data_IF_499084415636
#
_entry.id   IF_499084415636
#
_cell.length_a   1.000
_cell.length_b   1.000
_cell.length_c   1.000
_cell.angle_alpha   90.00
_cell.angle_beta   90.00
_cell.angle_gamma   90.00
#
_symmetry.space_group_name_H-M   'P 1'
#
loop_
_entity.id
_entity.type
_entity.pdbx_description
1 polymer ?
#
# COMPACT_ATOMS: atom_id res chain seq x y z
N UNK A 1 9.42 -43.14 11.79
CA UNK A 1 10.12 -43.87 10.70
C UNK A 1 9.45 -42.35 9.49
N UNK A 2 10.53 -41.86 9.00
CA UNK A 2 10.21 -40.66 7.79
C UNK A 2 10.48 -41.97 6.60
N UNK A 3 9.95 -42.61 5.74
CA UNK A 3 10.04 -42.93 4.29
C UNK A 3 10.40 -41.84 3.60
N UNK A 4 11.34 -41.78 3.23
CA UNK A 4 12.20 -42.01 1.87
C UNK A 4 12.42 -40.53 1.09
N UNK A 5 13.35 -39.19 1.87
CA UNK A 5 14.26 -38.88 0.56
C UNK A 5 15.27 -39.94 0.72
N UNK A 6 15.69 -40.00 -0.66
CA UNK A 6 17.44 -41.07 -0.82
C UNK A 6 17.99 -40.33 -0.38
N UNK A 7 18.37 -39.11 0.22
CA UNK A 7 19.64 -38.11 0.55
C UNK A 7 19.92 -38.53 1.89
N UNK A 8 21.22 -38.62 2.03
CA UNK A 8 22.16 -38.80 3.46
C UNK A 8 22.13 -37.53 3.96
N UNK A 9 21.64 -37.47 4.85
CA UNK A 9 21.59 -36.15 6.04
C UNK A 9 22.48 -36.30 6.90
N UNK A 10 23.47 -35.53 6.78
CA UNK A 10 24.60 -35.46 8.26
C UNK A 10 24.49 -34.52 9.08
N UNK A 11 23.57 -33.45 8.93
CA UNK A 11 23.14 -32.56 10.27
C UNK A 11 22.03 -32.51 10.41
N UNK A 12 21.39 -32.11 10.95
CA UNK A 12 19.59 -32.20 11.78
C UNK A 12 19.76 -31.09 12.55
N UNK A 13 18.73 -29.90 12.50
CA UNK A 13 18.39 -28.82 13.01
C UNK A 13 17.09 -28.46 13.78
N UNK A 14 16.87 -28.82 14.69
CA UNK A 14 15.74 -28.60 15.45
C UNK A 14 15.32 -27.31 16.27
N UNK A 15 13.86 -26.76 15.52
CA UNK A 15 14.29 -25.02 16.02
C UNK A 15 13.25 -25.18 17.83
N UNK A 16 13.71 -24.69 18.79
CA UNK A 16 13.11 -24.89 20.05
C UNK A 16 12.17 -24.11 19.85
N UNK A 17 10.81 -24.08 20.81
CA UNK A 17 9.72 -23.52 21.05
C UNK A 17 10.51 -23.13 22.42
N UNK A 18 10.89 -21.82 22.44
CA UNK A 18 10.60 -20.77 23.77
C UNK A 18 10.87 -21.04 25.32
N UNK A 19 11.79 -22.21 26.02
CA UNK A 19 12.07 -22.24 27.55
C UNK A 19 13.43 -22.36 28.11
N UNK A 20 14.26 -22.21 26.94
CA UNK A 20 16.01 -22.72 27.48
C UNK A 20 16.76 -21.33 27.48
N UNK A 21 17.84 -21.34 28.37
CA UNK A 21 18.81 -20.26 27.82
C UNK A 21 19.55 -20.94 26.56
N UNK A 22 19.72 -19.63 25.85
CA UNK A 22 21.30 -20.00 24.86
C UNK A 22 22.33 -21.11 25.64
N UNK A 23 22.64 -22.00 24.53
CA UNK A 23 23.93 -23.12 24.00
C UNK A 23 24.84 -22.50 23.25
N UNK A 24 26.04 -22.67 23.64
CA UNK A 24 27.41 -22.25 22.63
C UNK A 24 27.79 -23.53 21.76
N UNK A 25 27.79 -23.50 20.35
CA UNK A 25 27.85 -24.36 19.76
C UNK A 25 29.01 -25.56 20.56
N UNK A 26 30.50 -25.20 21.29
CA UNK A 26 31.36 -26.06 21.42
C UNK A 26 30.80 -27.31 22.44
N UNK A 27 29.67 -26.62 23.11
CA UNK A 27 28.80 -27.73 23.58
C UNK A 27 27.33 -28.47 23.50
N UNK A 28 27.37 -28.49 21.96
CA UNK A 28 26.72 -29.13 20.89
C UNK A 28 27.18 -30.26 20.22
N UNK A 29 29.21 -30.35 20.37
CA UNK A 29 29.54 -31.09 19.55
C UNK A 29 30.18 -32.42 20.49
N UNK A 30 30.41 -33.56 19.63
CA UNK A 30 30.89 -34.75 20.05
C UNK A 30 31.28 -35.36 19.49
N UNK A 31 32.55 -35.96 19.11
CA UNK A 31 33.34 -37.06 18.25
C UNK A 31 33.04 -36.43 16.93
N UNK A 32 33.71 -35.15 16.75
CA UNK A 32 33.55 -34.11 15.23
C UNK A 32 32.12 -34.54 14.53
N UNK A 33 31.44 -35.13 15.19
CA UNK A 33 29.77 -34.53 14.81
C UNK A 33 29.01 -33.78 15.61
N UNK A 34 28.20 -32.64 14.86
CA UNK A 34 27.20 -31.67 16.03
C UNK A 34 26.20 -32.54 16.26
N UNK A 35 25.84 -32.72 17.24
CA UNK A 35 24.69 -34.26 18.29
C UNK A 35 23.78 -33.19 18.88
N UNK A 36 22.69 -32.70 18.02
CA UNK A 36 21.28 -31.78 18.68
C UNK A 36 20.22 -33.06 19.05
N UNK A 37 20.54 -33.98 19.74
CA UNK A 37 19.68 -34.79 20.68
C UNK A 37 20.81 -35.71 21.23
N UNK A 38 21.55 -35.54 22.53
CA UNK A 38 22.23 -36.32 23.13
C UNK A 38 21.29 -36.91 23.86
N UNK A 39 20.76 -38.01 23.48
CA UNK A 39 19.87 -38.57 23.80
C UNK A 39 19.21 -37.98 25.63
N UNK A 40 18.28 -37.80 25.43
CA UNK A 40 16.73 -37.12 26.48
C UNK A 40 15.97 -38.06 25.71
N UNK A 41 15.67 -39.11 26.45
CA UNK A 41 14.14 -39.83 26.53
C UNK A 41 13.60 -39.18 27.66
N UNK A 42 13.09 -37.75 27.02
CA UNK A 42 12.21 -36.91 27.70
C UNK A 42 10.59 -37.43 27.22
N UNK A 43 10.15 -38.64 27.61
CA UNK A 43 8.44 -38.95 27.40
C UNK A 43 7.54 -37.73 27.43
N UNK A 44 7.70 -36.43 27.71
CA UNK A 44 6.68 -35.80 28.37
C UNK A 44 7.34 -34.34 27.70
N UNK A 45 5.60 -33.27 27.75
CA UNK A 45 6.54 -31.87 26.92
C UNK A 45 6.53 -31.24 27.94
N UNK A 46 6.00 -31.15 29.26
CA UNK A 46 6.63 -30.01 30.45
C UNK A 46 6.76 -30.94 31.50
N UNK A 47 7.78 -30.16 32.63
CA UNK A 47 8.81 -31.09 33.43
C UNK A 47 7.31 -30.67 34.94
N UNK A 48 6.25 -30.14 34.78
CA UNK A 48 5.12 -30.42 35.83
C UNK A 48 3.70 -31.17 35.58
N UNK A 49 3.88 -31.38 34.35
CA UNK A 49 2.86 -31.95 34.05
C UNK A 49 3.39 -33.54 33.29
N UNK A 50 3.27 -34.46 34.20
CA UNK A 50 3.47 -35.87 33.66
C UNK A 50 2.53 -36.86 33.28
N UNK A 51 1.38 -36.41 33.15
CA UNK A 51 0.37 -37.18 32.14
C UNK A 51 -0.05 -36.68 30.43
N UNK A 52 0.88 -35.82 30.30
CA UNK A 52 0.88 -35.81 28.91
C UNK A 52 2.24 -35.94 28.13
N UNK A 53 2.07 -36.89 27.51
CA UNK A 53 2.66 -37.56 26.30
C UNK A 53 3.40 -36.40 25.40
N UNK A 54 5.01 -36.23 25.11
CA UNK A 54 5.04 -35.24 23.97
C UNK A 54 4.79 -35.65 22.81
N UNK A 55 4.29 -34.98 21.88
CA UNK A 55 3.27 -34.40 20.44
C UNK A 55 3.78 -33.11 19.60
N UNK A 56 4.92 -33.48 19.04
CA UNK A 56 5.75 -32.61 18.14
C UNK A 56 5.17 -32.64 16.99
N UNK A 57 5.47 -31.38 16.46
CA UNK A 57 4.78 -31.89 14.78
C UNK A 57 6.04 -32.23 14.12
N UNK A 58 6.02 -32.52 12.49
CA UNK A 58 7.27 -32.58 11.93
C UNK A 58 7.38 -31.10 11.28
N UNK A 59 7.03 -29.99 11.73
CA UNK A 59 7.31 -29.20 11.15
C UNK A 59 8.29 -28.12 11.56
N UNK A 60 8.95 -28.76 12.61
CA UNK A 60 10.14 -28.12 13.37
C UNK A 60 11.29 -28.35 13.19
N UNK A 61 11.41 -29.31 12.25
CA UNK A 61 12.95 -30.22 12.07
C UNK A 61 13.46 -29.72 10.22
N UNK A 62 14.50 -29.01 10.19
CA UNK A 62 15.30 -29.06 9.25
C UNK A 62 16.00 -30.17 9.20
N UNK A 63 16.49 -30.35 7.81
CA UNK A 63 17.82 -31.87 7.74
C UNK A 63 18.84 -31.06 6.77
N UNK A 64 19.82 -30.97 7.02
CA UNK A 64 20.96 -30.64 5.84
C UNK A 64 22.21 -31.67 5.21
N UNK A 65 22.69 -31.21 3.90
CA UNK A 65 23.24 -32.69 3.44
C UNK A 65 24.91 -32.62 3.89
N UNK A 66 25.08 -31.21 4.10
CA UNK A 66 26.53 -30.40 4.44
C UNK A 66 26.66 -29.12 5.33
N UNK A 67 27.61 -29.33 5.97
CA UNK A 67 27.97 -28.50 7.06
C UNK A 67 27.90 -27.15 7.03
N UNK A 68 28.31 -26.62 5.36
CA UNK A 68 27.88 -25.02 4.96
C UNK A 68 26.92 -24.61 4.66
N UNK A 69 25.75 -25.85 4.36
CA UNK A 69 24.32 -25.75 3.92
C UNK A 69 23.72 -25.40 5.44
N UNK A 70 23.70 -26.08 6.87
CA UNK A 70 23.89 -25.76 7.87
C UNK A 70 24.27 -24.35 8.03
N UNK A 71 25.86 -24.06 8.34
CA UNK A 71 26.29 -23.05 8.61
C UNK A 71 25.35 -21.56 8.11
N UNK A 72 25.12 -21.62 6.46
CA UNK A 72 24.24 -20.57 5.71
C UNK A 72 23.00 -20.08 6.85
N UNK A 73 22.57 -21.45 6.99
CA UNK A 73 20.98 -20.79 7.98
C UNK A 73 21.58 -20.52 9.24
N UNK A 74 22.00 -21.34 9.70
CA UNK A 74 22.84 -20.75 11.54
C UNK A 74 23.33 -19.37 11.22
N UNK A 75 23.95 -19.01 10.49
CA UNK A 75 24.35 -17.26 10.15
C UNK A 75 23.00 -16.19 9.95
N UNK A 76 22.01 -16.68 9.23
CA UNK A 76 20.51 -16.32 9.31
C UNK A 76 20.12 -16.43 10.64
N UNK A 77 20.20 -17.11 11.63
CA UNK A 77 19.60 -17.31 12.95
C UNK A 77 20.21 -16.14 13.96
N UNK A 78 21.52 -15.74 14.06
CA UNK A 78 22.01 -14.34 14.17
C UNK A 78 21.24 -13.02 13.53
N UNK A 79 21.14 -13.30 12.60
CA UNK A 79 20.08 -12.03 12.00
C UNK A 79 18.46 -12.34 12.39
N UNK A 80 18.03 -13.79 12.63
CA UNK A 80 17.07 -14.20 13.20
C UNK A 80 16.24 -13.33 14.21
N UNK A 81 17.29 -12.63 15.26
CA UNK A 81 17.26 -11.70 16.65
C UNK A 81 16.62 -10.84 15.86
N UNK A 82 17.25 -10.06 15.01
CA UNK A 82 17.14 -8.71 14.00
C UNK A 82 15.94 -8.27 13.18
N UNK A 83 15.75 -9.62 12.51
CA UNK A 83 14.29 -9.87 10.98
C UNK A 83 13.15 -10.20 11.94
N UNK A 84 13.53 -10.92 13.04
CA UNK A 84 12.70 -11.94 13.84
C UNK A 84 11.86 -10.81 14.86
N UNK A 85 11.12 -10.16 14.85
CA UNK A 85 10.19 -9.72 15.91
C UNK A 85 8.95 -10.57 16.86
N UNK A 86 9.32 -11.31 17.47
CA UNK A 86 8.54 -12.57 17.83
C UNK A 86 7.01 -12.06 17.68
N UNK A 87 6.59 -12.50 16.68
CA UNK A 87 5.12 -12.92 16.72
C UNK A 87 4.95 -13.90 15.39
N UNK A 88 4.66 -14.73 15.87
CA UNK A 88 4.16 -16.03 14.92
C UNK A 88 2.80 -15.16 14.18
N UNK A 89 2.71 -15.18 13.34
CA UNK A 89 1.04 -14.85 12.31
C UNK A 89 0.11 -15.41 13.54
N UNK A 90 0.22 -16.64 14.13
CA UNK A 90 -0.97 -17.35 14.79
C UNK A 90 -1.00 -15.99 16.04
N UNK A 91 0.10 -15.45 16.71
CA UNK A 91 0.06 -14.79 18.35
C UNK A 91 -0.59 -13.21 17.69
N UNK A 92 -0.58 -12.95 16.61
CA UNK A 92 -0.92 -11.71 16.36
C UNK A 92 -2.27 -11.79 15.54
N UNK A 93 -2.73 -12.92 14.91
CA UNK A 93 -4.17 -12.98 14.73
C UNK A 93 -4.83 -13.61 15.98
N UNK A 94 -4.27 -14.49 16.79
CA UNK A 94 -4.86 -14.76 18.40
C UNK A 94 -5.02 -13.41 19.47
N UNK A 95 -4.19 -12.76 19.19
CA UNK A 95 -3.96 -11.50 19.82
C UNK A 95 -5.10 -9.93 19.66
N UNK A 96 -5.31 -10.22 17.70
CA UNK A 96 -5.98 -9.11 17.36
C UNK A 96 -7.50 -10.41 17.75
N UNK A 97 -8.15 -11.32 17.90
CA UNK A 97 -9.20 -12.05 18.12
C UNK A 97 -9.14 -12.06 19.06
N UNK A 98 -8.23 -11.77 20.36
CA UNK A 98 -8.71 -11.87 21.76
C UNK A 98 -9.02 -10.51 22.04
N UNK A 99 -8.52 -9.77 21.18
CA UNK A 99 -8.72 -7.97 21.52
C UNK A 99 -10.14 -7.58 21.16
N UNK A 100 -10.58 -8.27 19.78
CA UNK A 100 -12.12 -7.78 19.30
C UNK A 100 -12.93 -8.36 19.39
N UNK A 101 -12.77 -9.67 19.81
CA UNK A 101 -14.13 -11.04 19.92
C UNK A 101 -14.15 -11.42 21.56
N UNK A 102 -13.25 -11.11 22.20
CA UNK A 102 -13.39 -11.71 24.02
C UNK A 102 -13.38 -13.16 23.99
N UNK A 103 -12.99 -13.73 23.01
CA UNK A 103 -12.96 -15.34 23.17
C UNK A 103 -11.62 -15.89 23.41
N UNK A 104 -11.55 -16.50 24.57
CA UNK A 104 -10.13 -17.06 25.69
C UNK A 104 -9.55 -18.62 25.12
N UNK A 105 -11.00 -18.84 24.64
CA UNK A 105 -10.53 -20.91 24.45
C UNK A 105 -10.79 -21.27 22.84
N UNK A 106 -9.63 -21.50 22.22
CA UNK A 106 -9.34 -22.22 21.19
C UNK A 106 -8.74 -22.67 21.37
N UNK A 107 -9.16 -24.45 20.67
CA UNK A 107 -8.01 -25.81 20.41
C UNK A 107 -8.15 -25.50 18.80
N UNK A 108 -7.17 -26.35 18.52
CA UNK A 108 -6.91 -26.03 16.95
C UNK A 108 -7.61 -27.24 15.64
N UNK A 109 -8.17 -28.17 16.46
CA UNK A 109 -9.04 -28.56 15.33
C UNK A 109 -10.72 -28.02 15.17
N UNK A 110 -10.83 -27.14 15.66
CA UNK A 110 -12.16 -25.59 15.15
C UNK A 110 -11.68 -24.77 14.14
N UNK A 111 -10.51 -25.21 14.23
CA UNK A 111 -9.93 -24.17 12.83
C UNK A 111 -10.55 -24.56 11.76
N UNK A 112 -10.30 -25.57 10.97
CA UNK A 112 -10.98 -25.69 9.67
C UNK A 112 -12.52 -25.96 9.08
N UNK A 113 -13.45 -26.35 10.08
CA UNK A 113 -14.39 -25.84 10.07
C UNK A 113 -15.19 -24.39 10.24
N UNK A 114 -14.18 -23.67 11.02
CA UNK A 114 -14.03 -22.19 11.13
C UNK A 114 -13.61 -21.37 9.61
N UNK A 115 -12.59 -21.59 9.68
CA UNK A 115 -12.01 -21.22 8.11
C UNK A 115 -13.23 -21.47 7.35
N UNK A 116 -13.74 -23.19 6.92
CA UNK A 116 -14.69 -23.44 5.71
C UNK A 116 -15.52 -22.76 5.75
N UNK A 117 -16.07 -21.78 6.99
CA UNK A 117 -17.15 -21.06 7.49
C UNK A 117 -17.28 -19.32 6.94
N UNK A 118 -15.77 -18.78 6.86
CA UNK A 118 -15.42 -17.69 6.29
C UNK A 118 -14.63 -17.53 5.29
N UNK A 119 -14.16 -18.50 4.48
CA UNK A 119 -12.87 -18.70 3.90
C UNK A 119 -13.59 -19.48 2.94
N UNK A 120 -13.28 -19.21 0.78
CA UNK A 120 -13.10 -20.20 0.59
C UNK A 120 -12.35 -20.53 -0.28
N UNK A 121 -11.97 -21.84 -0.83
CA UNK A 121 -10.90 -21.86 -1.53
C UNK A 121 -10.86 -22.21 -2.91
N UNK A 122 -10.09 -20.95 -3.79
CA UNK A 122 -10.10 -21.51 -5.47
C UNK A 122 -9.34 -22.67 -6.00
N UNK A 123 -9.52 -23.45 -6.47
CA UNK A 123 -8.85 -24.54 -7.14
C UNK A 123 -8.39 -23.99 -7.96
N UNK A 124 -8.36 -23.15 -8.54
CA UNK A 124 -7.56 -22.62 -10.18
C UNK A 124 -5.91 -21.79 -9.45
N UNK A 125 -5.49 -21.40 -8.14
CA UNK A 125 -4.40 -20.74 -7.58
C UNK A 125 -3.35 -21.50 -7.07
N UNK A 126 -2.07 -21.76 -7.60
CA UNK A 126 -1.26 -22.37 -7.71
C UNK A 126 -0.26 -21.33 -6.62
N UNK A 127 -0.64 -19.95 -5.99
CA UNK A 127 0.63 -19.43 -5.20
C UNK A 127 -0.16 -19.70 -3.72
N UNK A 128 1.17 -19.85 -2.78
CA UNK A 128 0.52 -20.24 -1.34
C UNK A 128 0.40 -19.11 -0.52
N UNK A 129 -0.32 -17.99 -0.79
CA UNK A 129 -0.61 -16.74 0.22
C UNK A 129 -2.05 -16.63 0.92
N UNK A 130 -1.83 -16.56 2.21
CA UNK A 130 -3.07 -16.72 2.91
C UNK A 130 -3.58 -15.24 2.92
N UNK A 131 -5.24 -15.39 1.64
CA UNK A 131 -5.89 -14.23 2.09
C UNK A 131 -6.82 -14.02 3.15
N UNK A 132 -6.18 -13.08 3.75
CA UNK A 132 -6.79 -11.83 4.80
C UNK A 132 -8.07 -11.34 3.94
N UNK A 133 -9.13 -11.50 3.84
CA UNK A 133 -10.23 -10.67 3.56
C UNK A 133 -10.35 -9.50 1.98
N UNK A 134 -10.59 -10.47 1.29
CA UNK A 134 -10.52 -9.74 -0.21
C UNK A 134 -9.90 -8.02 -0.41
N UNK A 135 -8.92 -8.50 -0.63
CA UNK A 135 -8.14 -6.73 -1.27
C UNK A 135 -8.83 -6.89 -2.39
N UNK A 136 -9.95 -6.29 -2.91
CA UNK A 136 -10.50 -5.68 -3.84
C UNK A 136 -9.62 -4.76 -4.53
N UNK A 137 -9.32 -4.60 -5.78
CA UNK A 137 -8.92 -4.02 -6.93
C UNK A 137 -7.88 -2.52 -6.27
N UNK A 138 -7.24 -2.81 -5.22
CA UNK A 138 -5.91 -1.77 -4.62
C UNK A 138 -4.57 -2.44 -4.61
N UNK A 139 -3.91 -1.75 -5.67
CA UNK A 139 -2.44 -1.96 -5.87
C UNK A 139 -1.55 -2.09 -4.27
N UNK A 140 -0.32 -2.97 -3.97
CA UNK A 140 -0.16 -3.24 -2.92
C UNK A 140 0.71 -2.61 -2.60
N UNK A 141 0.65 -1.65 -1.40
CA UNK A 141 1.23 -0.79 -0.75
C UNK A 141 2.16 -1.38 0.27
N UNK A 142 3.09 -1.43 1.29
CA UNK A 142 4.09 -1.98 2.19
C UNK A 142 3.42 -1.71 3.35
N UNK A 143 3.03 -0.24 3.59
CA UNK A 143 2.80 0.46 4.95
C UNK A 143 1.13 0.67 4.86
N UNK A 144 0.34 -0.16 4.33
CA UNK A 144 -1.24 0.05 4.30
C UNK A 144 -1.80 -0.88 3.79
N UNK A 145 -3.06 -1.68 4.65
CA UNK A 145 -4.29 -2.50 4.14
C UNK A 145 -5.66 -1.98 4.29
N UNK A 146 -6.29 -2.33 3.43
CA UNK A 146 -7.76 -2.21 2.91
C UNK A 146 -7.91 -3.37 3.32
N UNK A 147 -9.18 -3.75 4.49
CA UNK A 147 -10.03 -5.23 4.92
C UNK A 147 -11.29 -5.01 4.62
N UNK A 148 -12.33 -5.99 4.58
CA UNK A 148 -13.66 -6.27 4.23
C UNK A 148 -14.18 -7.37 5.10
N UNK A 149 -15.43 -6.54 6.24
CA UNK A 149 -16.21 -7.51 6.93
C UNK A 149 -17.44 -7.64 7.28
N UNK A 150 -18.23 -8.44 6.34
CA UNK A 150 -19.26 -7.76 6.17
C UNK A 150 -19.79 -6.46 5.56
N UNK A 151 -20.37 -5.54 6.18
CA UNK A 151 -20.65 -4.72 5.85
C UNK A 151 -19.93 -3.13 6.78
N UNK A 152 -18.58 -3.76 6.88
CA UNK A 152 -17.49 -3.24 7.75
C UNK A 152 -16.10 -3.15 6.56
N UNK A 153 -15.77 -2.04 6.49
CA UNK A 153 -14.22 -1.40 5.68
C UNK A 153 -13.58 -1.04 7.19
N UNK A 154 -12.39 -1.79 7.06
CA UNK A 154 -11.10 -1.53 8.04
C UNK A 154 -10.05 -1.37 7.77
N UNK A 155 -9.21 -0.56 7.93
CA UNK A 155 -8.63 0.40 7.37
C UNK A 155 -6.80 0.62 8.34
N UNK A 156 -5.81 -0.52 7.56
CA UNK A 156 -4.79 -0.52 8.51
C UNK A 156 -3.56 0.10 7.87
N UNK A 157 -3.05 0.95 9.28
CA UNK A 157 -1.84 2.09 8.84
C UNK A 157 -0.19 1.47 9.80
N UNK A 158 0.78 1.22 9.38
CA UNK A 158 1.46 0.61 10.37
C UNK A 158 1.85 2.28 11.20
N UNK A 159 2.05 3.14 10.84
CA UNK A 159 2.12 4.43 11.93
C UNK A 159 0.60 4.92 12.33
N UNK A 160 0.51 4.90 13.62
CA UNK A 160 -0.22 5.28 14.47
C UNK A 160 -0.48 6.68 13.57
N UNK A 161 0.14 7.64 13.57
CA UNK A 161 0.10 8.69 13.36
C UNK A 161 -0.86 9.41 11.90
N UNK A 162 -0.76 8.38 10.84
CA UNK A 162 -1.58 8.11 9.81
C UNK A 162 -3.04 7.88 10.33
N UNK A 163 -3.35 7.38 11.37
CA UNK A 163 -4.88 7.06 11.41
C UNK A 163 -5.52 7.85 12.52
N UNK A 164 -4.77 8.39 13.48
CA UNK A 164 -4.88 9.33 14.21
C UNK A 164 -5.30 10.63 13.62
N UNK A 165 -4.60 11.32 12.55
CA UNK A 165 -4.77 12.10 11.40
C UNK A 165 -5.85 12.01 10.96
N UNK A 166 -6.06 10.65 9.82
CA UNK A 166 -7.71 10.22 9.14
C UNK A 166 -8.61 10.43 9.97
N UNK A 167 -8.82 10.04 11.42
CA UNK A 167 -9.76 10.14 11.99
C UNK A 167 -10.18 11.42 12.91
N UNK A 168 -9.09 11.98 13.15
CA UNK A 168 -9.23 13.57 13.12
C UNK A 168 -10.23 14.77 11.99
N UNK A 169 -9.67 13.93 10.73
CA UNK A 169 -10.13 14.58 9.33
C UNK A 169 -11.27 14.06 8.90
N UNK A 170 -11.74 12.81 9.36
CA UNK A 170 -13.19 12.80 8.94
C UNK A 170 -13.78 13.05 9.96
N UNK A 171 -14.21 14.05 11.24
CA UNK A 171 -14.76 14.69 11.56
C UNK A 171 -14.76 16.03 11.10
N UNK A 172 -13.80 16.30 10.09
CA UNK A 172 -13.67 17.88 9.53
C UNK A 172 -14.21 17.64 8.11
N UNK A 173 -14.69 16.17 7.26
CA UNK A 173 -15.37 15.95 6.42
C UNK A 173 -16.54 15.46 6.53
N UNK A 174 -17.45 15.28 7.75
CA UNK A 174 -18.72 14.96 8.21
C UNK A 174 -19.52 15.11 7.26
N UNK A 175 -20.65 14.17 6.70
CA UNK A 175 -21.50 14.14 5.88
C UNK A 175 -20.87 14.02 4.45
N UNK A 176 -19.70 14.17 4.08
CA UNK A 176 -18.78 13.91 2.58
C UNK A 176 -18.44 12.33 2.57
N UNK A 177 -17.38 11.84 4.06
CA UNK A 177 -16.97 10.44 4.09
C UNK A 177 -17.59 9.76 4.85
N UNK A 178 -17.76 8.35 4.68
CA UNK A 178 -18.36 7.30 6.28
C UNK A 178 -18.19 8.05 7.38
N UNK A 179 -18.87 7.72 8.42
CA UNK A 179 -18.46 8.10 9.72
C UNK A 179 -17.40 6.65 10.23
N UNK A 180 -16.25 7.29 11.11
CA UNK A 180 -15.62 6.44 11.51
C UNK A 180 -15.94 5.76 12.92
N UNK A 181 -16.56 4.22 12.64
CA UNK A 181 -16.89 3.85 13.74
C UNK A 181 -16.21 3.11 14.82
N UNK A 182 -14.89 2.36 15.01
CA UNK A 182 -13.85 2.01 15.54
C UNK A 182 -12.89 2.48 15.50
N UNK A 183 -11.88 2.75 16.58
CA UNK A 183 -10.11 2.88 16.22
C UNK A 183 -9.27 2.35 17.12
N UNK A 184 -8.51 2.04 16.86
CA UNK A 184 -7.15 1.72 17.45
C UNK A 184 -5.75 2.37 16.86
N UNK A 185 -4.56 2.17 17.24
CA UNK A 185 -3.33 2.49 16.99
C UNK A 185 -3.27 2.35 15.75
N UNK A 186 -3.55 1.51 15.03
CA UNK A 186 -3.37 1.59 13.89
C UNK A 186 -4.28 1.29 12.92
N UNK A 187 -5.39 1.04 13.38
CA UNK A 187 -6.58 0.89 12.91
C UNK A 187 -7.69 1.44 13.05
N UNK A 188 -8.71 1.93 12.11
CA UNK A 188 -9.72 2.59 11.80
C UNK A 188 -10.76 1.63 11.30
N UNK A 189 -11.96 1.39 11.60
CA UNK A 189 -13.45 1.23 10.67
C UNK A 189 -14.17 2.01 10.33
N UNK A 190 -14.89 1.99 9.09
CA UNK A 190 -16.31 2.65 8.64
C UNK A 190 -17.05 1.57 8.26
N UNK A 191 -18.33 2.20 7.78
CA UNK A 191 -19.58 1.35 7.44
C UNK A 191 -19.08 1.38 5.70
N UNK A 192 -19.24 -0.09 5.04
CA UNK A 192 -19.09 0.18 3.41
C UNK A 192 -20.03 0.42 3.09
N UNK A 193 -19.85 1.69 2.13
CA UNK A 193 -20.56 2.40 1.22
C UNK A 193 -20.89 1.94 0.08
N UNK A 194 -22.20 1.44 -0.46
CA UNK A 194 -22.98 0.48 -1.16
C UNK A 194 -22.97 1.58 -2.30
N UNK A 195 -22.76 1.37 -3.42
CA UNK A 195 -22.47 2.15 -5.02
C UNK A 195 -21.65 1.60 -5.90
N UNK A 196 -21.86 2.73 -6.77
CA UNK A 196 -20.77 2.48 -8.35
C UNK A 196 -19.49 3.57 -8.12
N UNK A 197 -18.41 2.79 -8.55
CA UNK A 197 -17.23 4.16 -8.71
C UNK A 197 -17.68 4.77 -9.86
N UNK A 198 -17.32 6.48 -9.08
CA UNK A 198 -16.87 7.13 -10.69
C UNK A 198 -16.59 6.80 -11.62
N UNK A 199 -15.38 6.69 -12.09
CA UNK A 199 -14.61 5.81 -12.85
C UNK A 199 -15.27 5.08 -13.72
N UNK A 200 -16.85 4.68 -13.49
CA UNK A 200 -17.44 3.91 -14.24
C UNK A 200 -18.80 4.22 -14.57
N UNK A 201 -19.06 5.88 -14.09
CA UNK A 201 -20.37 6.16 -14.98
C UNK A 201 -20.39 6.82 -16.21
N UNK A 202 -21.52 7.63 -16.42
CA UNK A 202 -21.96 8.23 -17.22
C UNK A 202 -21.17 9.69 -17.49
N UNK A 203 -21.48 10.76 -18.20
CA UNK A 203 -21.00 12.36 -18.44
C UNK A 203 -22.01 13.01 -17.60
N UNK A 204 -23.14 12.67 -17.50
CA UNK A 204 -24.12 13.19 -16.19
C UNK A 204 -23.67 13.38 -15.05
N UNK A 205 -23.61 12.40 -14.67
CA UNK A 205 -23.02 12.11 -13.52
C UNK A 205 -21.46 12.59 -13.30
N UNK A 206 -20.80 12.25 -13.95
CA UNK A 206 -19.53 13.02 -13.89
C UNK A 206 -20.35 14.65 -13.60
N UNK A 207 -20.49 15.32 -14.45
CA UNK A 207 -20.94 16.37 -14.31
C UNK A 207 -21.32 17.13 -12.96
N UNK A 208 -22.53 16.00 -12.61
CA UNK A 208 -22.81 16.24 -11.08
C UNK A 208 -22.16 15.85 -9.93
N UNK A 209 -20.72 15.32 -10.19
CA UNK A 209 -19.80 15.52 -9.28
C UNK A 209 -19.13 16.21 -9.10
N UNK A 210 -18.79 17.02 -10.57
CA UNK A 210 -18.12 18.11 -10.36
C UNK A 210 -18.42 19.45 -9.65
N UNK A 211 -20.07 19.70 -9.62
CA UNK A 211 -20.53 20.61 -9.25
C UNK A 211 -20.78 19.95 -7.39
N UNK A 212 -20.17 18.68 -7.24
CA UNK A 212 -20.57 18.48 -5.67
C UNK A 212 -19.12 18.55 -5.10
N UNK A 213 -18.60 18.09 -5.59
CA UNK A 213 -16.87 18.71 -5.34
C UNK A 213 -16.76 20.29 -5.46
N UNK A 214 -17.23 21.41 -6.01
CA UNK A 214 -17.82 22.81 -6.16
C UNK A 214 -18.07 23.65 -4.91
N UNK A 215 -19.33 22.48 -4.63
CA UNK A 215 -19.88 22.71 -2.92
C UNK A 215 -18.82 22.09 -1.55
N UNK A 216 -17.99 21.22 -2.27
CA UNK A 216 -17.40 20.60 -0.84
C UNK A 216 -16.14 21.37 -0.70
N UNK A 217 -15.36 22.09 -2.05
CA UNK A 217 -14.49 22.82 -1.93
C UNK A 217 -14.65 24.39 -1.32
N UNK A 218 -15.07 24.33 -0.32
CA UNK A 218 -15.03 25.46 1.15
C UNK A 218 -14.08 26.42 1.21
N UNK A 219 -13.96 27.96 0.90
CA UNK A 219 -12.61 28.74 0.73
C UNK A 219 -12.39 29.28 2.08
N UNK A 220 -11.04 29.19 2.19
CA UNK A 220 -10.58 29.28 4.08
C UNK A 220 -9.84 30.53 3.67
N UNK A 221 -9.70 31.32 4.39
CA UNK A 221 -8.75 32.60 4.16
C UNK A 221 -7.60 32.31 4.99
N UNK A 222 -6.11 32.34 4.27
CA UNK A 222 -5.09 31.86 5.45
C UNK A 222 -3.78 32.78 4.67
N UNK A 223 -3.42 33.33 5.43
CA UNK A 223 -1.70 34.38 5.36
C UNK A 223 -0.81 33.66 4.32
N UNK A 224 -0.48 32.22 5.41
CA UNK A 224 0.70 31.69 4.75
C UNK A 224 0.72 30.61 4.01
N UNK A 225 -0.64 30.35 3.32
CA UNK A 225 -0.57 29.25 2.52
C UNK A 225 -0.14 28.89 0.93
N UNK A 226 1.06 29.99 0.70
CA UNK A 226 1.64 29.51 -0.54
C UNK A 226 2.73 28.94 0.10
N UNK A 227 3.10 28.86 1.22
CA UNK A 227 4.77 28.38 1.60
C UNK A 227 3.86 27.12 2.09
N UNK A 228 3.19 26.81 2.86
CA UNK A 228 2.30 25.51 2.50
C UNK A 228 2.25 24.27 1.24
N UNK A 229 2.29 25.04 0.10
CA UNK A 229 2.25 24.79 -0.64
C UNK A 229 3.26 24.27 -1.47
N UNK A 230 4.34 25.10 -1.06
CA UNK A 230 5.72 24.99 -1.47
C UNK A 230 6.48 23.80 -1.22
N UNK A 231 5.91 23.57 0.19
CA UNK A 231 6.39 22.68 0.58
C UNK A 231 6.06 21.54 0.03
N UNK A 232 4.67 21.66 0.10
CA UNK A 232 4.07 20.38 -0.16
C UNK A 232 4.38 19.56 -1.52
N UNK A 233 4.19 20.49 -2.53
CA UNK A 233 4.57 20.36 -3.61
C UNK A 233 6.10 20.15 -4.09
N UNK A 234 7.39 21.05 -3.37
CA UNK A 234 8.75 21.14 -3.94
C UNK A 234 9.27 20.34 -3.04
N UNK A 235 9.15 19.92 -1.61
CA UNK A 235 9.96 18.74 -1.03
C UNK A 235 9.56 17.92 -1.38
N UNK A 236 8.33 17.18 -1.39
CA UNK A 236 7.62 16.26 -1.91
C UNK A 236 7.96 15.23 -3.38
N UNK A 237 8.29 16.58 -3.95
CA UNK A 237 8.78 16.19 -5.37
C UNK A 237 10.29 15.70 -5.33
N UNK A 238 11.50 16.64 -4.81
CA UNK A 238 12.37 16.59 -4.63
C UNK A 238 12.86 15.29 -3.58
N UNK A 239 12.42 14.44 -2.69
CA UNK A 239 12.24 13.71 -1.97
C UNK A 239 12.34 12.18 -2.81
N UNK A 240 10.91 12.17 -3.70
CA UNK A 240 10.57 11.04 -4.60
C UNK A 240 11.30 11.36 -5.79
N UNK A 241 12.07 12.47 -6.38
CA UNK A 241 12.89 12.30 -7.59
C UNK A 241 14.52 11.22 -6.96
N UNK A 242 14.46 11.62 -5.97
CA UNK A 242 15.73 11.02 -5.54
C UNK A 242 15.55 9.61 -4.87
N UNK A 243 14.48 8.84 -4.55
CA UNK A 243 13.97 7.59 -4.03
C UNK A 243 13.90 6.78 -6.08
N UNK A 244 13.47 7.56 -6.41
CA UNK A 244 13.02 7.27 -8.21
C UNK A 244 15.06 7.10 -8.72
N UNK A 245 15.81 7.93 -8.68
CA UNK A 245 17.09 8.08 -9.01
C UNK A 245 17.91 6.82 -9.35
N UNK A 246 17.73 5.71 -8.07
CA UNK A 246 18.51 5.04 -7.80
C UNK A 246 18.25 3.86 -9.21
N UNK A 247 16.39 3.68 -9.49
CA UNK A 247 15.92 2.82 -10.28
C UNK A 247 16.38 3.12 -11.65
N UNK A 248 16.11 4.53 -12.11
CA UNK A 248 15.95 5.15 -13.62
C UNK A 248 17.24 5.80 -14.38
N UNK A 249 17.43 6.29 -15.37
CA UNK A 249 18.21 6.49 -15.80
C UNK A 249 17.54 8.22 -16.25
N UNK A 250 18.95 9.04 -15.61
CA UNK A 250 18.37 10.76 -15.46
C UNK A 250 18.41 11.41 -16.71
N UNK A 251 19.65 10.98 -17.65
CA UNK A 251 19.71 11.52 -18.68
C UNK A 251 18.78 12.16 -19.64
N UNK A 252 18.92 13.10 -20.73
CA UNK A 252 18.18 13.85 -21.85
C UNK A 252 17.82 12.24 -22.41
N UNK A 253 16.53 11.87 -22.85
CA UNK A 253 15.89 10.66 -23.42
C UNK A 253 14.24 10.94 -24.10
N UNK A 254 14.45 10.34 -25.32
CA UNK A 254 13.51 10.27 -26.54
C UNK A 254 12.69 9.81 -25.89
N UNK A 255 11.39 10.45 -25.19
CA UNK A 255 10.35 9.16 -24.81
C UNK A 255 9.22 9.48 -25.83
N UNK A 256 8.60 8.41 -26.19
CA UNK A 256 7.58 8.48 -27.45
C UNK A 256 7.83 9.70 -28.51
N UNK A 257 9.00 9.48 -28.80
CA UNK A 257 9.62 10.36 -30.08
C UNK A 257 9.63 11.65 -29.32
N UNK A 258 9.07 12.06 -28.18
CA UNK A 258 9.65 13.70 -27.92
C UNK A 258 10.96 13.43 -27.22
N UNK A 259 12.10 14.79 -27.50
CA UNK A 259 12.93 14.82 -26.36
C UNK A 259 12.70 15.77 -25.22
N UNK A 260 13.33 15.13 -24.04
CA UNK A 260 12.81 14.99 -22.82
C UNK A 260 14.08 15.50 -21.86
N UNK A 261 14.51 16.73 -21.33
CA UNK A 261 15.31 16.74 -20.73
C UNK A 261 15.50 16.00 -19.07
N UNK A 262 16.66 16.35 -18.67
CA UNK A 262 16.55 15.58 -17.38
C UNK A 262 15.94 15.83 -16.16
N UNK A 263 15.24 15.17 -15.45
CA UNK A 263 14.06 15.66 -15.02
C UNK A 263 14.39 16.69 -13.83
N UNK A 264 15.73 16.69 -13.18
CA UNK A 264 16.15 18.04 -12.40
C UNK A 264 16.26 19.26 -13.05
N UNK A 265 16.54 19.16 -14.18
CA UNK A 265 17.11 20.57 -15.13
C UNK A 265 15.27 20.53 -15.24
N UNK A 266 14.65 20.06 -15.64
CA UNK A 266 13.31 20.22 -15.86
C UNK A 266 12.46 20.91 -14.58
N UNK A 267 12.74 20.16 -13.49
CA UNK A 267 11.65 20.51 -12.05
C UNK A 267 12.48 22.27 -11.38
N UNK A 268 14.08 22.43 -12.00
CA UNK A 268 14.19 23.70 -11.48
C UNK A 268 13.81 24.80 -12.35
N UNK A 269 13.31 24.70 -13.44
CA UNK A 269 12.83 25.45 -14.41
C UNK A 269 11.17 25.38 -14.15
N UNK A 270 10.57 25.00 -13.20
CA UNK A 270 8.89 25.02 -13.08
C UNK A 270 9.12 26.47 -11.89
N UNK A 271 8.18 27.49 -12.48
CA UNK A 271 7.76 28.25 -11.66
C UNK A 271 7.08 28.11 -10.32
N UNK A 272 8.10 27.83 -9.75
CA UNK A 272 7.57 26.96 -8.05
C UNK A 272 6.47 28.32 -7.53
N UNK A 273 6.99 29.41 -7.10
CA UNK A 273 6.22 30.27 -6.27
C UNK A 273 5.04 30.48 -7.36
N UNK A 274 4.63 30.37 -8.78
CA UNK A 274 3.54 30.62 -9.09
C UNK A 274 2.89 28.99 -8.72
N UNK A 275 3.53 27.74 -9.15
CA UNK A 275 2.90 27.01 -8.58
C UNK A 275 2.33 26.39 -7.31
N UNK A 276 2.82 27.47 -6.14
CA UNK A 276 2.28 27.22 -5.21
C UNK A 276 1.71 28.35 -4.65
N UNK A 277 0.74 29.38 -5.75
CA UNK A 277 0.15 29.91 -5.44
C UNK A 277 -1.28 29.73 -5.81
N UNK A 278 -2.06 28.73 -4.58
CA UNK A 278 -2.39 28.01 -4.01
C UNK A 278 -3.79 28.71 -3.80
N UNK A 279 -4.84 28.26 -3.46
CA UNK A 279 -5.95 28.47 -2.96
C UNK A 279 -6.63 27.70 -1.59
N UNK A 280 -6.56 28.27 -0.55
CA UNK A 280 -7.39 27.14 0.52
C UNK A 280 -8.39 27.19 0.75
N UNK A 281 -8.68 25.59 0.65
CA UNK A 281 -10.14 25.23 0.58
C UNK A 281 -10.10 23.86 1.70
N UNK A 282 -11.46 23.41 2.28
CA UNK A 282 -12.08 22.19 3.05
C UNK A 282 -11.12 20.91 1.45
N UNK A 283 -10.34 20.70 1.62
CA UNK A 283 -9.77 19.37 0.85
C UNK A 283 -10.42 18.36 0.79
N UNK A 284 -10.19 17.43 0.15
CA UNK A 284 -10.21 15.48 0.00
C UNK A 284 -8.44 15.02 0.29
N UNK A 285 -8.01 15.70 -0.56
CA UNK A 285 -6.15 15.14 -0.80
C UNK A 285 -6.01 13.82 -1.81
N UNK A 286 -6.74 13.08 -1.41
CA UNK A 286 -6.99 12.28 -3.11
C UNK A 286 -8.10 12.09 -3.56
N UNK A 287 -9.03 12.80 -4.27
CA UNK A 287 -9.89 12.68 -4.55
C UNK A 287 -10.29 12.39 -6.21
N UNK A 288 -9.39 11.30 -6.51
CA UNK A 288 -9.13 10.29 -7.46
C UNK A 288 -10.71 9.90 -7.85
N UNK A 289 -11.04 9.28 -8.74
CA UNK A 289 -12.26 8.47 -9.65
C UNK A 289 -12.57 6.85 -8.85
N UNK A 290 -11.43 6.25 -8.28
CA UNK A 290 -11.56 5.36 -7.53
C UNK A 290 -12.02 5.20 -6.33
N UNK A 291 -11.52 6.73 -5.41
CA UNK A 291 -12.18 7.22 -4.27
C UNK A 291 -13.43 7.64 -4.63
N UNK A 292 -14.41 7.91 -5.12
CA UNK A 292 -15.61 8.59 -5.49
C UNK A 292 -16.77 7.23 -5.00
N UNK A 293 -17.59 7.02 -4.44
CA UNK A 293 -18.65 6.32 -4.61
C UNK A 293 -19.87 7.02 -4.81
N UNK A 294 -20.45 6.78 -6.40
CA UNK A 294 -21.39 7.13 -6.18
C UNK A 294 -23.08 6.06 -5.58
N UNK A 295 -23.76 6.88 -4.56
CA UNK A 295 -24.95 6.19 -4.14
C UNK A 295 -26.08 7.41 -4.71
N UNK A 296 -27.16 5.90 -4.34
CA UNK A 296 -28.43 6.94 -4.44
C UNK A 296 -28.53 7.82 -4.32
N UNK A 297 -28.13 8.83 -2.88
CA UNK A 297 -28.58 9.91 -2.34
C UNK A 297 -27.24 10.98 -2.70
N UNK A 298 -26.12 10.23 -3.61
CA UNK A 298 -25.02 11.34 -4.27
C UNK A 298 -24.08 11.26 -4.04
N UNK A 299 -23.16 11.09 -3.74
CA UNK A 299 -21.85 10.85 -3.55
C UNK A 299 -20.98 10.61 -2.55
N UNK A 300 -20.05 9.58 -2.27
CA UNK A 300 -19.63 9.81 -0.94
C UNK A 300 -17.86 9.50 -1.21
N UNK A 301 -17.29 10.29 -0.43
CA UNK A 301 -15.67 10.48 -0.71
C UNK A 301 -15.44 9.72 0.24
N UNK A 302 -14.07 8.94 -0.02
CA UNK A 302 -13.32 7.86 0.78
C UNK A 302 -12.10 7.80 0.37
N UNK A 303 -11.00 7.08 1.70
CA UNK A 303 -10.01 7.04 1.34
C UNK A 303 -9.04 8.75 1.39
N UNK A 304 -9.36 9.63 2.17
CA UNK A 304 -9.26 10.88 2.29
C UNK A 304 -7.88 11.03 2.60
N UNK A 305 -7.47 12.12 3.02
CA UNK A 305 -5.85 12.15 3.38
C UNK A 305 -5.59 13.09 4.56
N UNK A 306 -4.80 12.44 5.67
CA UNK A 306 -4.92 12.97 6.82
C UNK A 306 -4.73 14.46 7.28
N UNK A 307 -3.81 14.66 6.33
CA UNK A 307 -3.88 16.26 5.84
C UNK A 307 -2.58 16.97 4.55
N UNK A 308 -2.43 18.05 4.65
CA UNK A 308 -1.66 18.82 3.53
C UNK A 308 -0.75 19.54 4.02
N UNK A 309 0.48 19.22 3.87
CA UNK A 309 1.81 19.51 4.74
C UNK A 309 1.74 19.91 5.93
N UNK A 310 0.99 19.14 6.92
CA UNK A 310 0.65 18.88 7.85
C UNK A 310 -0.08 19.45 8.91
N UNK A 311 -0.99 20.25 7.34
CA UNK A 311 -2.33 21.08 7.95
C UNK A 311 -3.72 19.82 7.70
N UNK A 312 -4.79 20.08 8.69
CA UNK A 312 -5.88 19.10 8.34
C UNK A 312 -6.98 19.93 8.22
N UNK A 313 -7.37 21.41 8.09
CA UNK A 313 -8.25 22.17 8.45
C UNK A 313 -8.51 22.66 6.63
N UNK A 314 -7.28 22.70 6.31
CA UNK A 314 -7.32 23.21 4.84
C UNK A 314 -6.29 22.36 4.11
N UNK A 315 -6.54 22.58 2.62
CA UNK A 315 -5.46 22.41 1.65
C UNK A 315 -5.33 23.27 0.03
N UNK A 316 -5.21 22.23 -0.42
CA UNK A 316 -5.53 23.03 -2.16
C UNK A 316 -6.26 22.37 -2.85
N UNK A 317 -6.86 23.55 -3.74
CA UNK A 317 -8.46 23.23 -4.50
C UNK A 317 -7.27 22.62 -5.63
N UNK A 318 -5.94 23.36 -6.29
CA UNK A 318 -4.85 22.56 -7.17
C UNK A 318 -4.75 21.14 -7.00
N UNK A 319 -4.54 20.52 -5.67
CA UNK A 319 -4.50 19.60 -5.29
C UNK A 319 -5.62 18.75 -5.83
N UNK A 320 -6.44 18.81 -5.73
CA UNK A 320 -7.42 18.28 -5.58
C UNK A 320 -8.15 17.87 -7.07
N UNK A 321 -8.01 18.98 -7.43
CA UNK A 321 -7.73 19.29 -9.22
C UNK A 321 -7.12 18.34 -9.89
N UNK A 322 -6.13 18.39 -9.61
CA UNK A 322 -4.77 17.29 -9.91
C UNK A 322 -5.16 15.97 -9.64
N UNK A 323 -5.21 15.43 -8.51
CA UNK A 323 -6.08 14.44 -8.53
C UNK A 323 -6.84 13.82 -8.97
N UNK A 324 -7.69 14.52 -9.35
CA UNK A 324 -9.15 14.02 -9.98
C UNK A 324 -8.43 14.11 -11.61
N UNK A 325 -7.87 15.10 -11.88
CA UNK A 325 -6.89 15.11 -13.64
C UNK A 325 -5.85 14.04 -14.18
N UNK A 326 -5.65 13.46 -12.84
CA UNK A 326 -3.95 12.42 -13.16
C UNK A 326 -5.38 10.74 -13.36
N UNK A 327 -6.17 10.64 -12.47
CA UNK A 327 -7.08 9.71 -12.61
C UNK A 327 -7.68 9.46 -14.39
N UNK A 328 -8.18 10.98 -14.50
CA UNK A 328 -8.37 10.88 -15.69
C UNK A 328 -7.76 9.56 -17.00
N UNK A 329 -6.83 9.85 -16.77
CA UNK A 329 -5.52 9.86 -17.51
C UNK A 329 -4.82 8.64 -17.80
N UNK A 330 -4.15 8.27 -16.50
CA UNK A 330 -3.90 6.53 -15.83
C UNK A 330 -5.28 6.55 -14.87
N UNK A 331 -5.86 5.43 -15.25
CA UNK A 331 -6.98 4.96 -14.46
C UNK A 331 -6.17 3.76 -13.67
N UNK A 332 -6.50 3.43 -12.17
CA UNK A 332 -6.06 2.75 -12.08
C UNK A 332 -6.27 1.07 -12.17
N UNK A 333 -7.84 0.54 -12.39
CA UNK A 333 -8.69 -0.64 -13.45
C UNK A 333 -7.25 -0.84 -14.69
N UNK A 334 -7.53 0.46 -15.43
CA UNK A 334 -6.48 -0.19 -16.59
C UNK A 334 -5.07 -0.35 -16.36
N UNK A 335 -4.62 -0.31 -15.58
CA UNK A 335 -3.32 -0.48 -15.18
C UNK A 335 -3.44 -1.81 -14.56
N UNK A 336 -4.30 -1.92 -13.76
CA UNK A 336 -4.70 -3.59 -12.95
C UNK A 336 -5.17 -4.44 -13.70
N UNK A 337 -5.70 -3.94 -15.03
CA UNK A 337 -5.70 -5.31 -16.58
C UNK A 337 -4.66 -5.31 -17.50
N UNK A 338 -3.53 -4.43 -17.09
CA UNK A 338 -2.14 -4.32 -18.05
C UNK A 338 -2.51 -3.94 -18.99
N UNK A 339 -3.35 -2.99 -19.06
CA UNK A 339 -3.55 -2.13 -20.38
C UNK A 339 -2.46 -0.62 -20.89
N UNK A 340 -0.87 -1.26 -20.18
CA UNK A 340 0.04 -0.29 -20.68
C UNK A 340 1.01 -1.49 -21.10
N UNK A 341 1.88 -0.98 -21.88
CA UNK A 341 3.10 -1.42 -21.54
C UNK A 341 4.74 0.12 -21.82
N UNK A 342 5.96 -0.76 -21.52
CA UNK A 342 6.75 0.33 -21.77
C UNK A 342 7.94 -0.25 -22.09
N UNK A 343 8.80 0.15 -22.83
CA UNK A 343 10.21 -0.43 -23.17
C UNK A 343 10.88 0.04 -23.18
N UNK A 344 12.62 0.46 -22.70
CA UNK A 344 13.26 0.71 -22.43
C UNK A 344 14.68 0.22 -23.27
N UNK A 345 14.84 1.46 -24.10
CA UNK A 345 16.24 0.84 -24.88
C UNK A 345 17.39 2.69 -25.41
N UNK A 346 17.21 2.57 -26.29
CA UNK A 346 18.08 3.77 -26.76
C UNK A 346 17.22 5.44 -26.74
N UNK A 347 16.05 4.64 -27.02
CA UNK A 347 14.48 5.64 -26.33
C UNK A 347 13.75 5.00 -25.88
N UNK A 348 13.03 5.67 -24.73
CA UNK A 348 11.63 4.49 -24.17
C UNK A 348 10.36 4.69 -24.75
N UNK A 349 9.74 3.91 -25.24
CA UNK A 349 8.09 3.73 -25.90
C UNK A 349 7.34 3.47 -25.03
N UNK A 350 6.08 4.12 -24.91
CA UNK A 350 5.01 3.34 -23.82
C UNK A 350 4.09 3.57 -24.39
N UNK A 351 2.40 2.61 -23.73
CA UNK A 351 1.28 3.02 -24.64
C UNK A 351 0.48 2.78 -23.62
N UNK A 352 -0.41 3.18 -23.31
CA UNK A 352 -1.83 3.60 -22.19
C UNK A 352 -2.76 3.40 -22.81
N UNK A 353 -3.68 2.21 -22.68
CA UNK A 353 -5.24 2.06 -23.03
C UNK A 353 -6.24 3.15 -22.21
N UNK A 354 -6.75 3.29 -22.75
CA UNK A 354 -8.13 4.77 -22.16
C UNK A 354 -9.35 4.29 -22.75
N UNK A 355 -10.32 4.37 -21.22
CA UNK A 355 -11.67 3.97 -21.15
C UNK A 355 -12.23 4.97 -21.98
N UNK A 356 -13.50 5.62 -22.71
CA UNK A 356 -13.74 6.13 -23.77
C UNK A 356 -14.54 7.22 -22.92
N UNK A 357 -15.38 6.71 -21.83
CA UNK A 357 -15.85 7.55 -20.54
C UNK A 357 -14.84 8.78 -20.15
N UNK A 358 -13.55 7.91 -20.18
CA UNK A 358 -12.40 9.01 -18.91
C UNK A 358 -12.24 10.15 -19.85
N UNK A 359 -11.98 9.91 -21.69
CA UNK A 359 -11.32 10.62 -22.11
C UNK A 359 -12.52 12.00 -22.34
N UNK A 360 -14.17 11.89 -22.59
CA UNK A 360 -14.80 12.52 -22.21
C UNK A 360 -15.53 13.12 -20.93
N UNK A 361 -14.81 12.62 -19.86
CA UNK A 361 -14.52 13.32 -18.58
C UNK A 361 -13.45 14.29 -18.55
N UNK A 362 -12.32 13.85 -19.29
CA UNK A 362 -11.17 15.24 -19.48
C UNK A 362 -11.42 16.44 -19.76
N UNK A 363 -12.10 16.21 -20.91
CA UNK A 363 -12.97 17.17 -21.76
C UNK A 363 -13.50 18.14 -20.71
N UNK A 364 -14.60 17.93 -20.39
CA UNK A 364 -15.52 18.05 -19.31
C UNK A 364 -14.83 18.92 -18.10
N UNK A 365 -13.64 18.14 -17.66
CA UNK A 365 -12.72 18.29 -16.06
C UNK A 365 -12.16 19.68 -17.09
N UNK A 366 -11.28 20.11 -18.10
CA UNK A 366 -10.84 20.83 -18.72
C UNK A 366 -11.75 22.51 -18.79
N UNK A 367 -12.44 22.32 -19.36
CA UNK A 367 -13.76 22.91 -19.23
C UNK A 367 -14.54 23.66 -17.97
N UNK A 368 -14.35 22.60 -17.48
CA UNK A 368 -14.93 23.21 -15.85
C UNK A 368 -13.34 23.59 -15.27
N UNK A 369 -13.02 23.35 -15.16
CA UNK A 369 -11.37 23.95 -14.51
C UNK A 369 -11.61 25.53 -14.76
N UNK A 370 -11.53 25.57 -16.31
CA UNK A 370 -11.03 27.01 -17.13
C UNK A 370 -12.88 28.00 -16.65
N UNK A 371 -13.77 27.37 -16.90
CA UNK A 371 -15.16 28.07 -17.01
C UNK A 371 -15.09 29.19 -15.43
N UNK A 372 -14.20 27.97 -14.35
CA UNK A 372 -14.64 28.50 -12.80
C UNK A 372 -13.25 28.84 -12.21
N UNK A 373 -12.63 29.64 -13.37
CA UNK A 373 -11.38 30.97 -13.80
C UNK A 373 -10.43 30.33 -12.70
N UNK A 374 -10.07 28.66 -12.69
CA UNK A 374 -8.93 28.27 -12.43
C UNK A 374 -7.71 27.93 -13.20
N UNK A 375 -6.60 28.03 -12.94
CA UNK A 375 -5.07 27.64 -13.75
C UNK A 375 -5.26 26.12 -14.53
N UNK A 376 -5.52 26.30 -15.53
CA UNK A 376 -5.28 24.92 -16.26
C UNK A 376 -3.42 24.04 -16.24
N UNK A 377 -2.57 24.90 -17.08
CA UNK A 377 -1.63 24.66 -17.05
C UNK A 377 -0.85 24.83 -15.53
N UNK A 378 -1.66 25.12 -14.47
CA UNK A 378 -1.04 24.55 -13.05
C UNK A 378 -1.75 22.97 -12.62
N UNK A 379 -3.12 22.93 -12.91
CA UNK A 379 -3.46 21.29 -12.82
C UNK A 379 -2.84 20.31 -13.59
N UNK A 380 -2.41 20.87 -15.02
CA UNK A 380 -1.71 19.90 -15.40
C UNK A 380 -0.56 19.85 -15.13
N UNK A 381 0.42 20.63 -14.24
CA UNK A 381 1.79 20.35 -13.92
C UNK A 381 1.58 19.63 -12.70
N UNK A 382 0.92 19.99 -11.84
CA UNK A 382 0.76 19.00 -11.17
C UNK A 382 0.41 17.85 -11.00
N UNK A 383 -0.63 17.64 -11.80
CA UNK A 383 -0.93 16.31 -12.09
C UNK A 383 0.35 15.40 -13.01
N UNK A 384 1.17 16.14 -13.52
CA UNK A 384 2.50 15.54 -14.09
C UNK A 384 3.49 15.12 -12.95
N UNK A 385 3.95 15.81 -11.68
CA UNK A 385 4.47 15.93 -10.63
C UNK A 385 3.64 14.54 -9.60
N UNK A 386 2.36 14.47 -9.79
CA UNK A 386 1.49 13.53 -9.03
C UNK A 386 2.46 12.00 -9.40
N UNK A 387 2.28 11.98 -10.66
CA UNK A 387 3.06 10.89 -11.28
C UNK A 387 4.40 10.46 -11.28
N UNK A 388 5.42 11.31 -10.93
CA UNK A 388 6.68 11.37 -10.88
C UNK A 388 6.69 11.42 -9.19
N UNK A 389 5.89 11.46 -8.48
CA UNK A 389 5.77 11.45 -7.11
C UNK A 389 4.81 10.15 -6.66
N UNK A 390 4.48 9.26 -7.02
CA UNK A 390 3.79 8.36 -7.00
C UNK A 390 4.63 6.82 -7.49
N UNK A 391 5.59 7.22 -8.78
CA UNK A 391 6.19 6.28 -9.09
C UNK A 391 7.46 5.62 -8.45
N UNK A 392 8.27 5.89 -7.59
CA UNK A 392 9.13 5.30 -6.29
C UNK A 392 8.45 4.30 -5.73
N UNK A 393 7.25 4.38 -5.20
CA UNK A 393 6.14 4.09 -4.61
C UNK A 393 5.39 2.41 -5.25
N UNK A 394 6.21 2.29 -6.75
CA UNK A 394 5.31 1.01 -7.02
C UNK A 394 6.42 0.70 -7.67
N UNK A 395 6.03 -1.22 -7.66
CA UNK A 395 7.10 -2.29 -8.38
C UNK A 395 7.33 -1.96 -9.98
N UNK A 396 8.25 -2.28 -10.44
CA UNK A 396 8.72 -2.46 -12.27
C UNK A 396 7.10 -3.66 -12.56
N UNK A 397 7.16 -3.16 -13.93
CA UNK A 397 7.38 -1.90 -14.96
C UNK A 397 6.63 -0.72 -14.26
N UNK A 398 5.52 -0.92 -13.90
CA UNK A 398 4.88 0.30 -13.50
C UNK A 398 5.02 1.71 -13.06
N UNK A 399 6.40 1.49 -11.76
CA UNK A 399 7.10 2.90 -11.13
C UNK A 399 7.54 3.70 -12.85
N UNK A 400 8.47 2.42 -14.08
CA UNK A 400 9.04 3.17 -14.96
C UNK A 400 8.30 3.81 -16.15
N UNK A 401 7.37 3.10 -16.08
CA UNK A 401 6.42 4.14 -16.85
C UNK A 401 5.40 5.12 -16.25
N UNK A 402 5.13 5.65 -14.87
CA UNK A 402 4.75 6.33 -14.20
C UNK A 402 5.91 7.58 -14.34
N UNK A 403 7.15 7.08 -14.21
CA UNK A 403 8.04 8.19 -14.43
C UNK A 403 8.44 9.03 -15.63
N UNK A 404 8.50 8.21 -16.62
CA UNK A 404 8.40 8.51 -18.15
C UNK A 404 7.72 9.25 -18.74
N UNK A 405 6.33 8.83 -18.24
CA UNK A 405 4.72 9.25 -18.53
C UNK A 405 4.84 10.68 -17.74
N UNK A 406 4.95 11.16 -16.84
CA UNK A 406 5.23 12.04 -15.71
C UNK A 406 6.23 13.05 -16.22
N UNK A 407 7.46 12.78 -16.70
CA UNK A 407 8.50 13.45 -17.48
C UNK A 407 8.14 13.93 -18.79
N UNK A 408 7.21 13.12 -19.68
CA UNK A 408 7.01 13.16 -21.15
C UNK A 408 5.94 14.40 -21.21
N UNK A 409 4.61 13.91 -20.16
CA UNK A 409 3.31 14.97 -19.67
C UNK A 409 4.42 16.36 -19.29
N UNK A 410 5.49 16.60 -18.10
CA UNK A 410 6.38 17.77 -17.62
C UNK A 410 6.49 18.35 -18.96
N UNK A 411 7.21 17.88 -19.93
CA UNK A 411 7.81 18.32 -20.96
C UNK A 411 6.68 19.07 -21.96
N UNK A 412 5.23 18.48 -21.86
CA UNK A 412 4.32 19.37 -23.04
C UNK A 412 3.64 20.24 -22.18
N UNK A 413 3.12 20.35 -20.77
CA UNK A 413 2.69 21.28 -20.45
C UNK A 413 3.35 22.99 -20.23
N UNK A 414 4.66 22.57 -20.67
CA UNK A 414 5.94 23.85 -20.51
C UNK A 414 5.57 24.79 -21.67
#
# INVERSE_FOLDING_TARGET
>A
MMKASLRKYDYVMKTRTDYLPPMTIPEMMKEDKIIVDGCANWYRRYPDRFDILWQGSLNDIFCFATTEQFLKLWDFEDILKSVWTGIPETTLFRAAMKRFLGDDMQSPRRNENFLKKYFVWDENDTKQSFHVMRRRHSLPKPDEATYFKGDEVIKYFVDKKRVSGKVERAKLLEGFVPPVRKVSDNFFTYKYVEGDLLSDCDSITFARFLEFMKSFWQPIEVKDFPWTCLEFYQNKTFQRLDLMREKVNIHTCVINGVEVPPIYVATEKLGWNWLSEGKAVRFHGDPQLENVIVTPEGFSLIDWREDFGGVKEYGDIYYDLAKIYHALIVNGEVIRSGGYSITEGDTVEYTLETKENLREFKEMMERFILDNGYDLKKVKTLSALIYLNSAPLHEEPYNRFLYYFGRKMLREVR
#
